data_IF_766434453764
#
_entry.id   IF_766434453764
#
_cell.length_a   1.000
_cell.length_b   1.000
_cell.length_c   1.000
_cell.angle_alpha   90.00
_cell.angle_beta   90.00
_cell.angle_gamma   90.00
#
_symmetry.space_group_name_H-M   'P 1'
#
loop_
_entity.id
_entity.type
_entity.pdbx_description
1 polymer ?
#
# COMPACT_ATOMS: atom_id res chain seq x y z
N UNK A 1 -0.93 13.36 25.99
CA UNK A 1 -1.21 13.79 24.57
C UNK A 1 -0.45 14.04 23.63
N UNK A 2 1.05 13.81 24.10
CA UNK A 2 2.51 13.75 23.57
C UNK A 2 3.08 12.43 23.81
N UNK A 3 2.41 11.69 24.12
CA UNK A 3 2.79 10.25 24.88
C UNK A 3 3.61 9.34 23.57
N UNK A 4 3.12 9.51 22.36
CA UNK A 4 3.20 8.98 20.93
C UNK A 4 4.49 9.16 20.78
N UNK A 5 4.84 10.72 20.66
CA UNK A 5 6.59 11.19 20.96
C UNK A 5 7.67 10.36 21.71
N UNK A 6 7.10 9.66 22.90
CA UNK A 6 8.13 9.70 23.90
C UNK A 6 8.37 7.96 24.11
N UNK A 7 6.81 7.51 23.02
CA UNK A 7 6.93 5.86 23.12
C UNK A 7 7.57 5.20 21.47
N UNK A 8 8.89 4.47 22.05
CA UNK A 8 9.90 3.93 21.22
C UNK A 8 9.08 3.00 20.58
N UNK A 9 7.58 2.48 20.42
CA UNK A 9 7.12 1.43 20.05
C UNK A 9 6.18 2.12 18.28
N UNK A 10 5.49 3.53 19.12
CA UNK A 10 5.13 4.35 17.49
C UNK A 10 5.95 4.03 16.94
N UNK A 11 7.32 5.42 16.95
CA UNK A 11 8.29 5.04 15.73
C UNK A 11 8.79 3.99 14.94
N UNK A 12 8.86 2.82 15.87
CA UNK A 12 9.36 1.38 15.14
C UNK A 12 8.33 1.24 14.15
N UNK A 13 6.87 1.60 14.65
CA UNK A 13 5.71 1.26 13.39
C UNK A 13 5.54 1.77 12.23
N UNK A 14 5.78 3.46 13.01
CA UNK A 14 6.38 4.32 11.47
C UNK A 14 7.26 3.96 10.54
N UNK A 15 8.52 3.73 11.00
CA UNK A 15 9.63 3.35 10.27
C UNK A 15 9.55 1.75 9.46
N UNK A 16 8.23 0.97 10.06
CA UNK A 16 8.21 -0.32 9.32
C UNK A 16 7.48 0.20 8.41
N UNK A 17 6.47 0.72 8.77
CA UNK A 17 5.04 1.15 7.63
C UNK A 17 5.63 1.94 6.43
N UNK A 18 6.64 2.80 6.60
CA UNK A 18 7.51 3.81 5.69
C UNK A 18 8.62 2.91 4.69
N UNK A 19 8.98 1.91 5.60
CA UNK A 19 9.52 0.85 4.58
C UNK A 19 8.83 0.07 3.52
N UNK A 20 7.99 -0.31 4.47
CA UNK A 20 6.98 -1.47 3.59
C UNK A 20 6.52 -0.01 2.71
N UNK A 21 6.01 0.83 2.56
CA UNK A 21 5.62 1.34 1.63
C UNK A 21 6.77 2.04 0.51
N UNK A 22 7.56 1.89 0.80
CA UNK A 22 8.96 2.64 -0.02
C UNK A 22 9.20 0.99 -0.85
N UNK A 23 9.16 -0.10 -0.64
CA UNK A 23 9.52 -1.37 -0.91
C UNK A 23 8.61 -1.49 -2.21
N UNK A 24 7.05 -1.91 -1.86
CA UNK A 24 6.42 -1.59 -2.66
C UNK A 24 6.03 -0.69 -3.93
N UNK A 25 6.60 0.69 -3.39
CA UNK A 25 6.89 1.84 -4.18
C UNK A 25 7.95 1.68 -5.54
N UNK A 26 8.75 1.27 -5.26
CA UNK A 26 9.94 1.05 -5.67
C UNK A 26 9.75 -0.09 -6.86
N UNK A 27 9.29 -1.51 -6.83
CA UNK A 27 8.66 -2.38 -7.34
C UNK A 27 8.14 -1.97 -8.62
N UNK A 28 7.09 -0.88 -8.59
CA UNK A 28 6.46 -0.39 -9.75
C UNK A 28 6.84 0.95 -10.81
N UNK A 29 8.14 1.32 -9.89
CA UNK A 29 8.89 2.56 -10.40
C UNK A 29 9.79 1.67 -11.67
N UNK A 30 10.34 0.64 -11.05
CA UNK A 30 11.18 -0.04 -11.88
C UNK A 30 10.51 -0.71 -12.80
N UNK A 31 9.37 -1.53 -12.76
CA UNK A 31 8.44 -1.87 -13.70
C UNK A 31 8.49 -0.80 -15.18
N UNK A 32 8.13 0.21 -14.82
CA UNK A 32 8.33 1.66 -15.51
C UNK A 32 9.07 1.77 -16.02
N UNK A 33 10.42 2.62 -15.60
CA UNK A 33 11.35 2.10 -16.06
C UNK A 33 12.20 1.59 -17.13
N UNK A 34 11.65 0.41 -17.04
CA UNK A 34 12.33 -1.46 -18.01
C UNK A 34 11.27 -0.76 -19.13
N UNK A 35 10.30 -1.03 -18.86
CA UNK A 35 9.49 -0.97 -19.41
C UNK A 35 9.24 -0.24 -20.67
N UNK A 36 10.05 1.39 -20.27
CA UNK A 36 9.51 2.64 -21.19
C UNK A 36 11.48 2.91 -21.82
N UNK A 37 12.68 1.66 -21.33
CA UNK A 37 13.19 1.66 -21.79
C UNK A 37 13.46 1.11 -22.82
N UNK A 38 12.67 0.79 -23.37
CA UNK A 38 12.79 -0.35 -24.18
C UNK A 38 12.31 0.13 -25.76
N UNK A 39 11.10 1.58 -25.23
CA UNK A 39 10.88 2.29 -26.14
C UNK A 39 11.52 3.05 -27.40
N UNK A 40 11.24 3.37 -28.82
CA UNK A 40 11.84 4.94 -29.65
C UNK A 40 11.79 5.50 -29.01
N UNK A 41 12.91 7.21 -29.05
CA UNK A 41 12.17 8.41 -28.56
C UNK A 41 11.38 8.82 -28.74
N UNK A 42 11.20 8.69 -30.05
CA UNK A 42 9.76 9.21 -30.71
C UNK A 42 8.43 9.13 -29.37
N UNK A 43 8.89 7.83 -28.95
CA UNK A 43 6.94 6.92 -28.21
C UNK A 43 7.79 6.89 -27.02
N UNK A 44 8.89 7.17 -26.22
CA UNK A 44 8.81 7.40 -24.54
C UNK A 44 8.07 8.35 -23.84
N UNK A 45 7.62 9.65 -25.01
CA UNK A 45 6.50 10.34 -23.81
C UNK A 45 5.36 9.43 -23.78
N UNK A 46 4.78 9.15 -24.39
CA UNK A 46 3.23 8.17 -24.66
C UNK A 46 3.60 6.59 -23.76
N UNK A 47 4.94 6.43 -23.64
CA UNK A 47 5.10 5.39 -23.28
C UNK A 47 5.68 5.41 -21.23
N UNK A 48 6.11 6.33 -21.47
CA UNK A 48 6.09 7.61 -19.99
C UNK A 48 4.42 7.22 -19.33
N UNK A 49 3.90 8.01 -20.03
CA UNK A 49 2.24 8.29 -19.57
C UNK A 49 1.63 7.19 -19.69
N UNK A 50 1.75 6.09 -20.28
CA UNK A 50 0.80 4.84 -20.42
C UNK A 50 1.67 3.82 -19.13
N UNK A 51 2.61 3.97 -18.80
CA UNK A 51 3.27 3.13 -17.87
C UNK A 51 3.30 3.88 -16.46
N UNK A 52 2.69 5.03 -16.76
CA UNK A 52 2.52 6.00 -15.20
C UNK A 52 1.03 5.31 -15.00
N UNK A 53 0.71 5.88 -15.85
CA UNK A 53 -1.28 5.27 -16.16
C UNK A 53 -1.53 4.09 -15.60
N UNK A 54 -0.54 2.82 -16.19
CA UNK A 54 -1.14 1.22 -15.86
C UNK A 54 -0.61 1.39 -13.89
N UNK A 55 0.63 2.04 -13.79
CA UNK A 55 1.01 1.55 -12.52
C UNK A 55 0.16 2.12 -11.17
N UNK A 56 -0.72 3.27 -11.84
CA UNK A 56 -1.31 3.86 -10.93
C UNK A 56 -3.01 3.43 -10.88
N UNK A 57 -2.95 2.41 -11.80
CA UNK A 57 -4.29 1.57 -11.75
C UNK A 57 -3.79 0.63 -10.90
N UNK A 58 -3.04 -0.47 -11.41
CA UNK A 58 -2.31 -1.19 -10.68
C UNK A 58 -2.78 -1.43 -9.30
N UNK A 59 -2.11 0.10 -8.77
CA UNK A 59 -1.90 0.68 -7.44
C UNK A 59 -3.41 0.65 -6.70
N UNK A 60 -4.35 1.44 -7.43
CA UNK A 60 -5.36 1.36 -6.56
C UNK A 60 -6.28 0.09 -6.29
N UNK A 61 -6.44 -0.49 -7.48
CA UNK A 61 -6.39 -1.97 -7.58
C UNK A 61 -6.27 -3.16 -6.69
N UNK A 62 -4.77 -3.03 -6.42
CA UNK A 62 -4.75 -3.23 -5.16
C UNK A 62 -5.03 -2.94 -3.73
N UNK A 63 -4.95 -1.77 -3.86
CA UNK A 63 -5.15 -0.90 -2.24
C UNK A 63 -6.66 -1.02 -2.33
N UNK A 64 -7.83 -1.15 -3.02
CA UNK A 64 -9.18 -1.53 -3.30
C UNK A 64 -9.49 -2.90 -3.09
N UNK A 65 -8.85 -3.82 -3.42
CA UNK A 65 -8.33 -5.38 -3.15
C UNK A 65 -8.54 -5.63 -1.60
N UNK A 66 -7.36 -4.79 -1.31
CA UNK A 66 -6.88 -4.98 0.28
C UNK A 66 -7.95 -3.88 1.15
N UNK A 67 -8.55 -3.20 0.52
CA UNK A 67 -9.74 -2.11 1.66
C UNK A 67 -11.02 -3.41 1.82
N UNK A 68 -11.14 -3.86 0.10
CA UNK A 68 -12.00 -4.71 0.58
C UNK A 68 -12.31 -6.31 1.07
N UNK A 69 -10.92 -6.64 1.23
CA UNK A 69 -10.81 -7.63 2.21
C UNK A 69 -10.49 -7.49 3.68
N UNK A 70 -9.39 -6.43 3.85
CA UNK A 70 -9.76 -5.94 4.97
C UNK A 70 -11.09 -5.44 5.87
N UNK A 71 -11.98 -4.97 4.53
CA UNK A 71 -14.19 -4.55 5.00
C UNK A 71 -14.40 -5.81 5.19
N UNK A 72 -13.66 -7.50 4.79
CA UNK A 72 -14.20 -8.23 4.88
C UNK A 72 -14.20 -9.04 6.28
N UNK A 73 -12.70 -8.93 6.37
CA UNK A 73 -11.82 -9.51 7.85
C UNK A 73 -12.51 -8.75 9.07
N UNK A 74 -12.65 -7.19 9.05
CA UNK A 74 -12.80 -6.11 9.85
C UNK A 74 -14.12 -6.83 10.41
N UNK A 75 -14.96 -7.00 9.80
CA UNK A 75 -16.42 -7.12 10.52
C UNK A 75 -16.53 -8.48 11.14
N UNK A 76 -15.22 -9.95 11.27
CA UNK A 76 -15.20 -10.94 10.69
C UNK A 76 -14.56 -10.72 13.18
N UNK A 77 -13.64 -9.86 12.49
CA UNK A 77 -12.97 -9.26 14.21
C UNK A 77 -13.69 -9.14 15.11
N UNK A 78 -14.61 -7.74 15.10
CA UNK A 78 -15.66 -7.19 15.57
C UNK A 78 -16.66 -8.18 15.65
N UNK A 79 -17.45 -8.65 15.39
CA UNK A 79 -18.24 -9.96 15.84
C UNK A 79 -17.30 -11.20 17.03
N UNK A 80 -16.06 -11.67 16.07
CA UNK A 80 -15.16 -11.97 17.23
C UNK A 80 -14.41 -11.59 18.84
N UNK A 81 -14.62 -10.02 18.60
CA UNK A 81 -14.11 -8.94 20.24
C UNK A 81 -14.91 -8.54 20.68
N UNK A 82 -16.67 -8.65 19.91
CA UNK A 82 -17.56 -8.49 20.79
C UNK A 82 -18.55 -9.82 21.68
N UNK A 83 -17.74 -11.52 21.24
CA UNK A 83 -18.08 -12.17 21.99
C UNK A 83 -17.05 -12.74 22.97
N UNK A 84 -16.05 -12.36 23.65
CA UNK A 84 -15.30 -12.57 24.62
C UNK A 84 -15.16 -11.39 25.36
N UNK A 85 -16.35 -10.55 25.87
CA UNK A 85 -16.38 -9.78 27.27
C UNK A 85 -17.42 -10.10 27.82
N UNK A 86 -18.55 -10.70 27.72
CA UNK A 86 -19.73 -10.61 28.65
C UNK A 86 -19.53 -11.74 29.63
N UNK A 87 -18.87 -11.36 30.72
CA UNK A 87 -18.79 -11.82 32.02
C UNK A 87 -19.78 -12.95 32.58
N UNK A 88 -19.20 -14.04 32.95
CA UNK A 88 -20.11 -14.99 34.06
C UNK A 88 -20.04 -13.66 35.51
#
# INVERSE_FOLDING_TARGET
>A
MFEWIADPEAWISLVTLAALEIVLGIDNIIFINILVGRLPERQRQSGRILGLALAMLTRILLLMSLAWIMKLTAPLLTVFHQEISGVI
#
